data_IF_009245269882
#
_entry.id   IF_009245269882
#
_cell.length_a   1.000
_cell.length_b   1.000
_cell.length_c   1.000
_cell.angle_alpha   90.00
_cell.angle_beta   90.00
_cell.angle_gamma   90.00
#
_symmetry.space_group_name_H-M   'P 1'
#
loop_
_entity.id
_entity.type
_entity.pdbx_description
1 polymer ?
#
# COMPACT_ATOMS: atom_id res chain seq x y z
N UNK A 1 1.67 12.20 10.31
CA UNK A 1 0.87 13.00 11.11
C UNK A 1 2.03 14.50 10.99
N UNK A 2 3.04 14.81 11.23
CA UNK A 2 3.95 16.00 11.32
C UNK A 2 3.84 16.45 9.83
N UNK A 3 4.26 15.44 8.66
CA UNK A 3 4.43 16.23 7.62
C UNK A 3 2.99 16.28 6.87
N UNK A 4 2.15 15.68 7.09
CA UNK A 4 0.53 15.75 6.45
C UNK A 4 0.14 17.42 7.19
N UNK A 5 0.31 17.36 8.37
CA UNK A 5 -0.15 18.39 9.14
C UNK A 5 0.71 19.90 8.57
N UNK A 6 1.71 19.79 8.73
CA UNK A 6 2.73 21.14 7.87
C UNK A 6 2.63 21.36 6.72
N UNK A 7 2.10 20.77 5.89
CA UNK A 7 1.39 20.88 4.54
C UNK A 7 0.36 21.76 4.61
N UNK A 8 -0.42 21.88 5.14
CA UNK A 8 -1.72 23.17 5.63
C UNK A 8 -1.43 23.54 7.05
N UNK A 9 -0.73 23.68 7.84
CA UNK A 9 -0.94 24.21 9.34
C UNK A 9 0.86 24.98 9.48
N UNK A 10 0.63 25.46 10.00
CA UNK A 10 1.97 26.07 10.80
C UNK A 10 1.84 27.11 12.45
N UNK A 11 2.61 26.45 13.24
CA UNK A 11 2.89 27.06 14.32
C UNK A 11 3.58 26.87 15.36
N UNK A 12 4.18 27.57 16.07
CA UNK A 12 5.69 27.48 16.59
C UNK A 12 5.44 26.58 17.31
N UNK A 13 6.33 25.55 17.58
CA UNK A 13 6.39 24.23 18.17
C UNK A 13 5.86 23.47 18.30
N UNK A 14 5.19 23.34 16.79
CA UNK A 14 4.61 22.29 16.29
C UNK A 14 5.10 21.06 16.13
N UNK A 15 6.17 20.81 16.26
CA UNK A 15 6.56 19.16 15.83
C UNK A 15 7.16 18.87 17.11
N UNK A 16 7.19 19.76 18.39
CA UNK A 16 7.14 18.68 20.16
C UNK A 16 6.21 18.47 20.24
N UNK A 17 5.24 19.78 20.12
CA UNK A 17 3.57 19.76 20.27
C UNK A 17 2.93 18.30 20.06
N UNK A 18 3.77 18.33 18.70
CA UNK A 18 2.86 16.75 18.21
C UNK A 18 3.23 15.64 18.39
N UNK A 19 4.46 15.92 18.61
CA UNK A 19 5.67 14.63 19.36
C UNK A 19 4.99 14.50 21.26
N UNK A 20 4.63 15.38 21.78
CA UNK A 20 3.95 15.31 23.37
C UNK A 20 2.56 14.77 22.87
N UNK A 21 2.13 15.28 21.84
CA UNK A 21 0.77 14.58 21.90
C UNK A 21 0.84 13.20 21.60
N UNK A 22 1.73 12.84 20.67
CA UNK A 22 1.61 11.59 20.63
C UNK A 22 2.02 10.60 21.32
N UNK A 23 3.05 10.80 22.52
CA UNK A 23 3.78 10.25 23.85
C UNK A 23 2.37 10.08 24.51
N UNK A 24 1.46 10.78 24.90
CA UNK A 24 0.54 11.07 26.11
C UNK A 24 -0.54 10.15 25.11
N UNK A 25 -0.32 9.94 23.76
CA UNK A 25 -2.07 9.73 23.24
C UNK A 25 -1.86 8.07 23.86
N UNK A 26 -2.79 7.41 24.34
CA UNK A 26 -3.03 5.84 25.05
C UNK A 26 -3.32 5.31 23.36
N UNK A 27 -3.98 5.07 22.45
CA UNK A 27 -4.20 4.57 21.79
C UNK A 27 -2.75 4.51 20.58
N UNK A 28 -2.51 5.69 20.59
CA UNK A 28 -0.77 5.49 19.59
C UNK A 28 0.07 4.72 20.49
N UNK A 29 0.25 4.61 21.68
CA UNK A 29 1.30 3.94 22.81
C UNK A 29 1.03 2.59 22.59
N UNK A 30 -0.45 2.06 22.40
CA UNK A 30 -0.94 0.47 22.71
C UNK A 30 -0.39 0.01 21.04
N UNK A 31 -0.23 1.18 20.24
CA UNK A 31 -0.32 0.51 18.60
C UNK A 31 1.15 0.72 18.28
N UNK A 32 1.93 1.29 18.74
CA UNK A 32 3.41 1.66 18.14
C UNK A 32 4.39 -0.10 18.98
N UNK A 33 4.46 -0.44 17.61
CA UNK A 33 5.09 -2.05 17.75
C UNK A 33 6.78 -1.39 17.33
N UNK A 34 7.75 -1.86 18.03
CA UNK A 34 8.79 -1.39 17.72
C UNK A 34 9.50 -2.94 16.20
N UNK A 35 9.40 -2.13 14.85
CA UNK A 35 9.62 -2.85 14.12
C UNK A 35 11.13 -2.77 14.15
N UNK A 36 11.58 -4.07 13.86
CA UNK A 36 12.88 -4.62 14.07
C UNK A 36 13.67 -4.30 12.52
N UNK A 37 15.02 -4.02 12.21
CA UNK A 37 15.49 -3.76 11.12
C UNK A 37 16.06 -5.30 10.29
N UNK A 38 15.49 -5.71 9.42
CA UNK A 38 16.03 -7.29 9.04
C UNK A 38 18.17 -6.99 8.83
N UNK A 39 18.15 -8.23 9.31
CA UNK A 39 19.57 -7.86 9.51
C UNK A 39 20.77 -8.32 7.95
N UNK A 40 20.38 -8.77 6.85
CA UNK A 40 20.41 -9.34 5.96
C UNK A 40 20.71 -7.94 4.90
N UNK A 41 22.08 -8.05 3.86
CA UNK A 41 22.25 -7.38 2.94
C UNK A 41 21.03 -7.62 1.60
N UNK A 42 20.59 -6.32 1.40
CA UNK A 42 20.09 -5.66 0.09
C UNK A 42 19.95 -6.64 -1.49
N UNK A 43 19.69 -7.23 -1.93
CA UNK A 43 19.48 -7.57 -3.20
C UNK A 43 18.90 -6.36 -3.80
N UNK A 44 19.29 -5.76 -4.67
CA UNK A 44 18.52 -5.03 -5.16
C UNK A 44 17.73 -5.59 -6.44
N UNK A 45 16.40 -5.17 -6.04
CA UNK A 45 15.49 -5.64 -6.99
C UNK A 45 14.98 -4.37 -7.92
N UNK A 46 14.83 -4.68 -9.03
CA UNK A 46 14.86 -3.54 -10.30
C UNK A 46 13.66 -2.99 -9.86
N UNK A 47 13.74 -1.79 -10.36
CA UNK A 47 12.71 -0.78 -10.06
C UNK A 47 11.37 -0.41 -11.25
N UNK A 48 10.52 -0.85 -10.55
CA UNK A 48 9.78 -0.68 -12.11
C UNK A 48 9.81 0.68 -13.23
N UNK A 49 9.22 0.30 -14.55
CA UNK A 49 8.93 1.17 -15.35
C UNK A 49 7.76 1.97 -15.17
N UNK A 50 6.86 0.91 -14.84
CA UNK A 50 5.29 1.91 -15.11
C UNK A 50 4.46 1.46 -14.05
N UNK A 51 3.28 1.80 -14.03
CA UNK A 51 2.29 1.73 -12.61
C UNK A 51 1.60 0.71 -13.56
N UNK A 52 1.56 -0.20 -11.97
CA UNK A 52 0.80 -1.76 -11.99
C UNK A 52 1.49 -2.46 -12.99
N UNK A 53 2.56 -2.61 -14.11
CA UNK A 53 3.08 -3.49 -14.15
C UNK A 53 3.99 -4.86 -13.18
N UNK A 54 4.19 -4.07 -12.12
CA UNK A 54 5.13 -4.87 -10.81
C UNK A 54 4.37 -4.76 -9.92
N UNK A 55 3.75 -5.64 -9.47
CA UNK A 55 2.77 -5.75 -8.22
C UNK A 55 3.45 -6.52 -7.22
N UNK A 56 3.00 -6.58 -5.94
CA UNK A 56 3.38 -7.37 -4.69
C UNK A 56 2.40 -7.72 -4.41
N UNK A 57 2.58 -9.33 -3.76
CA UNK A 57 0.73 -9.60 -3.17
C UNK A 57 1.27 -10.30 -1.95
N UNK A 58 0.43 -10.31 -0.97
CA UNK A 58 0.64 -10.97 0.37
C UNK A 58 -0.76 -10.98 1.48
N UNK A 59 -0.55 -11.61 2.14
CA UNK A 59 -2.23 -12.24 3.03
C UNK A 59 -1.37 -12.08 4.21
N UNK A 60 -2.55 -10.41 5.04
CA UNK A 60 -2.64 -10.46 6.42
C UNK A 60 -3.62 -11.84 6.81
N UNK A 61 -3.02 -12.40 8.05
CA UNK A 61 -3.53 -13.54 8.53
C UNK A 61 -4.08 -13.29 9.83
N UNK A 62 -4.73 -14.40 10.99
CA UNK A 62 -5.12 -13.93 12.12
C UNK A 62 -5.73 -13.29 12.75
N UNK A 63 -6.69 -12.32 11.59
CA UNK A 63 -7.44 -11.67 12.24
C UNK A 63 -8.29 -12.47 12.60
N UNK A 64 -9.88 -11.55 13.55
CA UNK A 64 -10.91 -12.16 14.39
C UNK A 64 -11.96 -12.26 12.98
N UNK A 65 -13.06 -12.98 12.90
CA UNK A 65 -14.26 -13.00 12.13
C UNK A 65 -14.83 -12.06 12.40
N UNK A 66 -15.12 -11.87 10.94
CA UNK A 66 -15.84 -10.32 10.72
C UNK A 66 -17.05 -10.34 10.55
N UNK A 67 -17.95 -9.79 10.59
CA UNK A 67 -19.65 -9.79 10.17
C UNK A 67 -20.06 -10.81 8.41
N UNK A 68 -19.21 -10.50 8.06
CA UNK A 68 -19.39 -11.86 6.08
C UNK A 68 -18.39 -12.69 6.59
N UNK A 69 -18.19 -12.68 7.93
CA UNK A 69 -17.26 -14.33 8.15
C UNK A 69 -16.11 -14.54 7.24
N UNK A 70 -15.23 -13.30 6.96
CA UNK A 70 -13.58 -12.95 6.42
C UNK A 70 -13.01 -13.41 8.01
N UNK A 71 -11.82 -13.34 7.30
CA UNK A 71 -10.29 -13.67 9.00
C UNK A 71 -9.53 -13.51 8.12
N UNK A 72 -9.07 -13.14 6.93
CA UNK A 72 -8.13 -12.34 6.28
C UNK A 72 -8.00 -11.43 5.34
N UNK A 73 -7.17 -10.30 5.49
CA UNK A 73 -7.01 -9.51 4.14
C UNK A 73 -5.82 -9.93 2.67
N UNK A 74 -6.09 -9.71 1.74
CA UNK A 74 -5.28 -9.49 1.16
C UNK A 74 -5.28 -8.68 0.68
N UNK A 75 -3.53 -8.23 0.61
CA UNK A 75 -3.05 -6.82 0.27
C UNK A 75 -2.44 -7.08 -1.52
N UNK A 76 -2.36 -6.09 -1.95
CA UNK A 76 -1.98 -6.30 -3.60
C UNK A 76 -1.30 -4.59 -3.72
N UNK A 77 -0.28 -4.54 -4.01
CA UNK A 77 0.69 -3.27 -4.05
C UNK A 77 0.85 -2.93 -5.33
N UNK A 78 1.01 -2.05 -6.38
CA UNK A 78 1.72 -1.69 -6.68
C UNK A 78 3.08 -0.75 -6.67
N UNK A 79 4.35 -1.63 -7.05
CA UNK A 79 5.59 -1.36 -6.26
C UNK A 79 5.86 -0.38 -7.10
N UNK A 80 5.99 0.34 -8.05
CA UNK A 80 6.38 1.86 -8.26
C UNK A 80 5.11 2.97 -7.54
N UNK A 81 4.16 2.83 -7.51
CA UNK A 81 3.24 4.04 -6.55
C UNK A 81 3.36 3.66 -5.05
N UNK A 82 3.31 2.62 -4.80
CA UNK A 82 3.17 1.80 -3.28
C UNK A 82 1.43 2.39 -3.21
N UNK A 83 0.77 2.43 -4.27
CA UNK A 83 -0.96 1.97 -3.95
C UNK A 83 -1.11 0.72 -4.01
N UNK A 84 -2.11 1.15 -2.69
CA UNK A 84 -2.14 -0.74 -2.10
C UNK A 84 -3.94 -0.89 -2.37
N UNK A 85 -4.49 -2.10 -3.01
CA UNK A 85 -5.48 -2.29 -2.86
C UNK A 85 -5.70 -3.75 -1.64
N UNK A 86 -6.71 -3.54 -1.28
CA UNK A 86 -7.11 -4.52 0.46
C UNK A 86 -8.21 -5.13 -0.01
N UNK A 87 -8.42 -6.49 0.22
CA UNK A 87 -8.97 -7.47 -0.41
C UNK A 87 -9.80 -8.28 0.87
N UNK A 88 -10.89 -7.99 1.93
CA UNK A 88 -11.66 -9.26 3.03
C UNK A 88 -11.68 -10.63 2.04
N UNK A 89 -10.93 -11.25 2.66
CA UNK A 89 -11.22 -12.97 2.33
C UNK A 89 -11.40 -14.01 3.27
N UNK A 90 -11.41 -15.21 3.32
CA UNK A 90 -11.81 -16.19 4.06
C UNK A 90 -10.00 -17.08 3.88
N UNK A 91 -9.86 -16.84 4.79
CA UNK A 91 -8.64 -18.15 4.58
C UNK A 91 -8.96 -19.79 4.16
N UNK A 92 -10.34 -19.73 4.02
CA UNK A 92 -11.17 -21.06 3.15
C UNK A 92 -11.28 -21.17 1.87
N UNK A 93 -10.99 -19.66 1.58
CA UNK A 93 -11.33 -19.53 0.16
C UNK A 93 -10.45 -20.06 -1.08
N UNK A 94 -11.21 -20.58 -1.81
CA UNK A 94 -10.65 -21.62 -2.66
C UNK A 94 -9.87 -20.19 -4.09
N UNK A 95 -9.13 -20.98 -4.61
CA UNK A 95 -7.90 -20.25 -5.58
C UNK A 95 -8.70 -19.69 -6.63
N UNK A 96 -9.77 -20.58 -6.95
CA UNK A 96 -10.71 -19.70 -8.16
C UNK A 96 -11.46 -18.37 -7.79
N UNK A 97 -11.72 -18.44 -6.69
CA UNK A 97 -12.41 -17.24 -6.64
C UNK A 97 -11.20 -15.87 -6.19
N UNK A 98 -10.18 -16.76 -5.55
CA UNK A 98 -9.17 -15.20 -5.55
C UNK A 98 -8.53 -15.57 -6.76
N UNK A 99 -9.10 -16.04 -7.77
CA UNK A 99 -8.38 -15.45 -9.38
C UNK A 99 -9.28 -14.74 -10.01
N UNK A 100 -10.76 -15.09 -9.55
CA UNK A 100 -11.90 -14.15 -10.05
C UNK A 100 -11.67 -13.12 -8.99
N UNK A 101 -12.00 -12.77 -8.28
CA UNK A 101 -11.46 -11.25 -7.62
C UNK A 101 -10.47 -10.48 -8.07
N UNK A 102 -9.27 -11.18 -8.47
CA UNK A 102 -7.87 -10.68 -9.06
C UNK A 102 -8.41 -10.01 -10.45
N UNK A 103 -8.93 -10.77 -10.98
CA UNK A 103 -9.66 -10.23 -12.14
C UNK A 103 -10.20 -9.33 -12.69
N UNK A 104 -11.38 -9.15 -11.11
CA UNK A 104 -12.39 -8.25 -11.56
C UNK A 104 -12.28 -6.91 -10.87
N UNK A 105 -10.84 -7.15 -10.22
CA UNK A 105 -10.50 -5.75 -9.15
C UNK A 105 -9.38 -5.06 -9.57
N UNK A 106 -8.13 -5.97 -10.27
CA UNK A 106 -6.92 -5.65 -10.16
C UNK A 106 -6.80 -5.35 -11.89
N UNK A 107 -7.02 -6.29 -12.66
CA UNK A 107 -6.64 -6.64 -14.20
C UNK A 107 -7.96 -5.94 -15.01
N UNK A 108 -9.05 -5.69 -14.31
CA UNK A 108 -9.80 -5.14 -15.02
C UNK A 108 -9.36 -3.46 -15.00
N UNK A 109 -9.14 -2.83 -13.69
CA UNK A 109 -8.36 -1.54 -13.63
C UNK A 109 -7.18 -1.16 -13.84
N UNK A 110 -6.18 -1.81 -14.06
CA UNK A 110 -4.80 -1.38 -14.02
C UNK A 110 -3.94 -2.52 -15.43
N UNK A 111 -5.34 -3.57 -15.90
CA UNK A 111 -4.24 -4.61 -16.77
C UNK A 111 -3.39 -5.64 -16.14
N UNK A 112 -2.75 -5.96 -17.25
CA UNK A 112 -2.17 -7.56 -16.70
C UNK A 112 -0.94 -7.02 -16.57
N UNK A 113 -0.39 -7.31 -15.16
CA UNK A 113 1.03 -6.97 -14.63
C UNK A 113 2.21 -7.61 -15.57
N UNK A 114 3.19 -7.21 -15.57
CA UNK A 114 4.23 -8.02 -16.37
C UNK A 114 4.84 -8.71 -14.96
N UNK A 115 5.00 -8.30 -13.88
CA UNK A 115 5.45 -9.35 -13.05
C UNK A 115 4.75 -9.04 -11.58
N UNK A 116 4.80 -10.44 -11.08
CA UNK A 116 4.01 -10.72 -9.68
C UNK A 116 5.31 -11.18 -8.76
N UNK A 117 5.17 -10.45 -7.88
CA UNK A 117 6.24 -10.72 -5.94
C UNK A 117 4.82 -11.23 -5.79
N UNK A 118 5.09 -12.71 -5.03
CA UNK A 118 4.59 -13.06 -3.39
C UNK A 118 5.10 -14.04 -2.95
N UNK A 119 4.58 -13.97 -1.51
CA UNK A 119 5.13 -15.30 -0.66
C UNK A 119 4.94 -16.39 -1.26
N UNK A 120 5.12 -17.40 -0.27
CA UNK A 120 5.24 -18.78 -0.50
C UNK A 120 3.43 -19.58 0.11
N UNK A 121 2.79 -18.53 -0.20
CA UNK A 121 1.25 -19.34 0.19
C UNK A 121 0.74 -20.25 -0.49
N UNK A 122 0.54 -21.34 -0.17
CA UNK A 122 0.20 -22.49 -0.55
C UNK A 122 -1.40 -22.20 -1.86
N UNK A 123 -1.85 -20.80 -1.76
CA UNK A 123 -3.16 -20.43 -2.25
C UNK A 123 -1.94 -19.88 -3.97
N UNK A 124 -0.76 -19.24 -4.02
CA UNK A 124 0.12 -18.99 -4.82
C UNK A 124 1.32 -19.87 -5.36
N UNK A 125 1.26 -20.95 -4.52
CA UNK A 125 1.59 -22.04 -5.14
C UNK A 125 1.19 -22.74 -5.56
N UNK A 126 -0.32 -23.25 -6.04
CA UNK A 126 -1.04 -24.13 -6.36
C UNK A 126 -0.84 -24.48 -7.48
N UNK A 127 -1.98 -25.20 -8.45
CA UNK A 127 -1.41 -25.22 -9.85
C UNK A 127 -2.05 -24.46 -10.54
N UNK A 128 -3.13 -23.54 -10.29
CA UNK A 128 -4.27 -22.44 -11.30
C UNK A 128 -3.29 -21.77 -10.85
N UNK A 129 -2.85 -20.77 -9.98
CA UNK A 129 -2.28 -19.50 -9.89
C UNK A 129 -1.48 -19.19 -11.07
N UNK A 130 0.03 -20.02 -11.08
CA UNK A 130 1.01 -20.19 -12.22
C UNK A 130 0.45 -20.39 -13.31
N UNK A 131 -0.67 -21.24 -13.45
CA UNK A 131 -1.11 -21.37 -14.92
C UNK A 131 -2.24 -20.33 -15.31
N UNK A 132 -2.69 -19.58 -14.64
CA UNK A 132 -3.26 -18.41 -14.92
C UNK A 132 -2.57 -17.33 -15.29
N UNK A 133 -1.17 -17.01 -14.19
CA UNK A 133 -0.27 -15.54 -14.24
C UNK A 133 0.45 -16.01 -15.60
N UNK A 134 0.83 -17.65 -16.05
CA UNK A 134 1.45 -17.76 -17.54
C UNK A 134 0.74 -17.64 -18.82
N UNK A 135 -0.73 -18.07 -18.32
CA UNK A 135 -1.90 -18.03 -19.52
C UNK A 135 -1.61 -16.19 -19.93
N UNK A 136 -1.88 -15.32 -18.79
CA UNK A 136 -1.42 -13.64 -19.23
C UNK A 136 -0.47 -13.00 -19.53
N UNK A 137 0.81 -14.30 -19.35
CA UNK A 137 2.24 -13.60 -19.97
C UNK A 137 2.97 -12.91 -18.52
N UNK A 138 2.13 -12.95 -17.30
CA UNK A 138 2.97 -12.55 -16.40
C UNK A 138 3.86 -13.26 -15.20
N UNK A 139 5.17 -13.11 -15.47
CA UNK A 139 6.09 -13.61 -14.69
C UNK A 139 5.67 -13.34 -12.88
N UNK A 140 6.05 -14.67 -12.22
CA UNK A 140 5.86 -14.95 -10.88
C UNK A 140 7.20 -14.92 -10.05
N UNK A 141 7.38 -14.28 -9.06
CA UNK A 141 8.34 -14.57 -8.54
C UNK A 141 7.95 -14.98 -7.11
N UNK A 142 8.33 -15.53 -6.89
CA UNK A 142 7.76 -16.36 -5.22
C UNK A 142 9.41 -15.71 -3.99
N UNK A 143 8.63 -15.38 -3.48
CA UNK A 143 10.00 -14.68 -2.75
C UNK A 143 10.79 -16.07 -1.85
N UNK A 144 12.10 -15.95 -1.45
CA UNK A 144 12.49 -17.34 -0.45
C UNK A 144 12.31 -17.13 0.70
N UNK A 145 12.45 -17.66 2.14
CA UNK A 145 12.16 -17.87 3.11
C UNK A 145 12.91 -17.38 3.68
N UNK A 146 14.41 -17.51 2.89
CA UNK A 146 15.96 -16.57 3.74
C UNK A 146 16.00 -15.57 3.03
N UNK A 147 14.91 -14.88 2.22
CA UNK A 147 15.35 -13.54 1.02
C UNK A 147 13.77 -12.64 1.72
N UNK A 148 13.80 -12.23 3.08
CA UNK A 148 12.29 -11.64 2.82
C UNK A 148 12.62 -10.22 2.56
N UNK A 149 14.09 -9.81 1.76
CA UNK A 149 13.98 -8.44 1.35
C UNK A 149 13.22 -8.36 -0.01
N UNK A 150 13.25 -9.55 -1.01
CA UNK A 150 12.23 -9.83 -1.79
C UNK A 150 10.88 -8.90 -1.73
N UNK A 151 10.38 -9.25 -0.22
CA UNK A 151 9.08 -8.85 0.09
C UNK A 151 8.72 -7.51 1.00
N UNK A 152 9.96 -7.42 1.57
CA UNK A 152 9.86 -6.45 2.17
C UNK A 152 9.24 -5.11 2.31
N UNK A 153 8.97 -4.86 1.04
CA UNK A 153 7.87 -3.74 0.72
C UNK A 153 6.50 -3.56 1.00
N UNK A 154 5.84 -5.46 0.94
CA UNK A 154 4.56 -5.93 1.27
C UNK A 154 4.82 -6.26 2.54
N UNK A 155 5.81 -6.53 3.23
CA UNK A 155 5.64 -7.00 4.90
C UNK A 155 5.37 -5.24 6.05
N UNK A 156 6.28 -4.29 5.38
CA UNK A 156 5.92 -2.69 5.72
C UNK A 156 4.68 -2.49 5.23
N UNK A 157 3.91 -3.12 4.24
CA UNK A 157 2.46 -2.27 4.26
C UNK A 157 2.16 -3.04 5.11
N UNK A 158 2.17 -4.31 5.23
CA UNK A 158 1.02 -4.99 6.11
C UNK A 158 1.14 -4.62 7.53
N UNK A 159 2.66 -4.24 7.81
CA UNK A 159 2.91 -3.51 9.67
C UNK A 159 1.91 -2.26 9.58
N UNK A 160 2.15 -1.68 8.64
CA UNK A 160 1.03 -0.31 8.26
C UNK A 160 -0.14 -0.64 8.67
N UNK A 161 -0.85 -1.59 7.82
CA UNK A 161 -1.40 -1.68 7.53
C UNK A 161 -2.14 -2.47 9.13
N UNK A 162 -1.79 -3.26 9.62
CA UNK A 162 -1.88 -3.85 11.19
C UNK A 162 -2.32 -2.45 12.30
N UNK A 163 -1.08 -1.88 12.04
CA UNK A 163 -1.39 -0.23 12.86
C UNK A 163 -2.74 0.51 13.22
N UNK A 164 -2.49 0.59 11.62
CA UNK A 164 -4.00 1.08 11.12
C UNK A 164 -5.17 0.40 11.87
N UNK A 165 -4.85 -1.11 11.36
CA UNK A 165 -6.41 -1.38 11.70
C UNK A 165 -6.76 -1.73 13.68
N UNK A 166 -5.35 -1.67 14.19
CA UNK A 166 -5.36 -1.52 15.84
C UNK A 166 -5.88 -0.19 15.76
N UNK A 167 -5.34 0.76 15.19
CA UNK A 167 -5.78 1.91 15.71
C UNK A 167 -7.40 2.62 15.91
N UNK A 168 -7.76 2.18 14.88
CA UNK A 168 -9.22 2.39 14.86
C UNK A 168 -10.06 1.15 14.84
N UNK A 169 -9.89 -0.24 15.35
CA UNK A 169 -10.79 -0.57 15.88
C UNK A 169 -10.84 -0.09 17.52
N UNK A 170 -9.26 -0.29 18.18
CA UNK A 170 -9.34 0.31 19.18
C UNK A 170 -10.24 1.52 19.78
N UNK A 171 -10.18 2.61 18.31
CA UNK A 171 -11.08 3.95 19.02
C UNK A 171 -12.42 3.73 18.47
N UNK A 172 -13.07 3.25 17.78
CA UNK A 172 -14.56 3.30 17.02
C UNK A 172 -14.96 2.22 17.42
N UNK A 173 -14.10 0.91 17.81
CA UNK A 173 -15.08 -0.35 18.17
C UNK A 173 -15.80 -1.26 17.28
N UNK A 174 -15.35 -0.81 16.01
CA UNK A 174 -16.16 -1.38 15.13
C UNK A 174 -15.78 -2.80 14.49
N UNK A 175 -16.09 -3.49 13.39
CA UNK A 175 -15.83 -4.52 12.64
C UNK A 175 -14.72 -3.70 11.42
N UNK A 176 -13.66 -4.67 11.46
CA UNK A 176 -12.27 -4.64 10.67
C UNK A 176 -12.80 -4.38 9.34
N UNK A 177 -13.80 -5.20 8.69
CA UNK A 177 -14.05 -4.94 7.73
C UNK A 177 -14.88 -3.52 6.90
N UNK A 178 -15.67 -3.28 7.73
CA UNK A 178 -16.36 -2.25 7.64
C UNK A 178 -15.32 -0.83 7.58
N UNK A 179 -13.98 -1.42 8.32
CA UNK A 179 -13.13 0.02 8.51
C UNK A 179 -12.22 0.05 7.17
N UNK A 180 -12.22 -1.01 6.31
CA UNK A 180 -11.34 -1.40 5.38
C UNK A 180 -10.74 -0.76 4.69
N UNK A 181 -12.23 -0.28 3.59
CA UNK A 181 -12.29 1.18 2.57
C UNK A 181 -11.64 2.27 3.53
N UNK A 182 -11.80 2.47 4.56
CA UNK A 182 -11.34 3.86 5.24
C UNK A 182 -10.06 3.37 5.43
N UNK A 183 -9.22 2.29 5.78
CA UNK A 183 -7.65 2.12 5.89
C UNK A 183 -7.15 2.08 4.85
N UNK A 184 -7.71 1.64 3.33
CA UNK A 184 -6.92 1.70 2.42
C UNK A 184 -7.28 3.26 1.51
N UNK A 185 -8.10 4.47 1.87
CA UNK A 185 -7.98 5.71 1.82
C UNK A 185 -7.09 6.06 2.65
N UNK A 186 -6.78 5.82 3.84
CA UNK A 186 -5.75 6.71 4.46
C UNK A 186 -4.63 6.04 4.06
N UNK A 187 -4.34 4.91 3.86
CA UNK A 187 -2.96 4.34 3.49
C UNK A 187 -2.73 5.19 2.29
N UNK A 188 -3.60 5.12 1.14
CA UNK A 188 -2.84 5.40 0.28
C UNK A 188 -3.52 7.29 -0.65
N UNK A 189 -3.41 7.72 1.11
CA UNK A 189 -3.58 9.29 0.95
C UNK A 189 -2.18 9.88 2.18
N UNK A 190 -1.82 8.44 2.83
CA UNK A 190 -0.63 9.03 3.50
C UNK A 190 0.48 9.19 2.92
N UNK A 191 1.23 9.98 3.82
CA UNK A 191 2.90 10.21 2.64
C UNK A 191 3.81 8.58 2.99
N UNK A 192 4.23 8.66 1.46
CA UNK A 192 5.50 7.67 1.52
C UNK A 192 6.48 7.95 1.65
N UNK A 193 7.54 8.03 2.48
CA UNK A 193 8.90 8.63 2.70
C UNK A 193 9.70 8.07 1.29
N UNK A 194 9.43 6.79 0.79
CA UNK A 194 10.37 6.17 -0.71
C UNK A 194 10.05 7.31 -1.23
N UNK A 195 8.90 7.37 -1.89
CA UNK A 195 8.48 8.10 -3.38
C UNK A 195 7.78 9.62 -2.97
N UNK A 196 8.22 9.97 -1.70
CA UNK A 196 8.25 11.35 -0.96
C UNK A 196 6.91 12.00 -1.62
N UNK A 197 5.41 11.15 -1.71
CA UNK A 197 4.15 11.86 -2.20
C UNK A 197 3.76 10.78 -1.18
N UNK A 198 2.10 11.03 -1.80
CA UNK A 198 0.94 10.35 -1.13
C UNK A 198 1.09 9.21 -2.42
N UNK A 199 0.71 7.26 -2.30
CA UNK A 199 0.44 7.01 -3.39
C UNK A 199 -0.47 7.26 -4.13
N UNK A 200 -2.09 7.85 -3.86
CA UNK A 200 -2.72 8.31 -4.57
C UNK A 200 -2.20 9.82 -6.00
N UNK A 201 -1.41 10.37 -5.03
CA UNK A 201 -0.47 11.47 -5.92
C UNK A 201 -0.05 10.97 -7.14
N UNK A 202 0.76 9.84 -6.75
CA UNK A 202 1.95 9.28 -7.26
C UNK A 202 1.24 8.47 -8.65
N UNK A 203 0.20 7.79 -8.04
CA UNK A 203 -1.19 7.26 -9.62
C UNK A 203 -1.91 8.30 -10.13
N UNK A 204 -2.25 9.39 -9.35
CA UNK A 204 -3.35 9.78 -10.27
C UNK A 204 -2.40 11.39 -10.70
N UNK A 205 -1.31 11.94 -10.06
CA UNK A 205 -0.80 13.13 -10.47
C UNK A 205 -1.35 14.04 -10.15
N UNK A 206 -2.49 14.16 -9.16
CA UNK A 206 -2.98 15.01 -8.09
C UNK A 206 -2.97 15.01 -7.11
N UNK A 207 -3.17 15.10 -5.70
CA UNK A 207 -3.54 15.39 -4.02
C UNK A 207 -5.30 14.99 -4.22
N UNK A 208 -4.91 13.95 -3.24
CA UNK A 208 -6.40 14.32 -3.29
C UNK A 208 -7.31 14.99 -1.91
N UNK A 209 -8.53 15.68 -2.55
CA UNK A 209 -9.16 16.63 -2.24
C UNK A 209 -9.56 16.28 -0.94
N UNK A 210 -9.34 16.49 0.60
CA UNK A 210 -9.43 16.30 1.75
C UNK A 210 -11.10 17.30 1.93
N UNK A 211 -12.05 16.83 2.99
CA UNK A 211 -12.77 17.70 3.19
C UNK A 211 -11.89 19.73 3.64
N UNK A 212 -10.70 19.65 4.14
CA UNK A 212 -9.92 20.59 4.76
C UNK A 212 -9.53 21.28 3.46
N UNK A 213 -9.25 20.96 2.26
CA UNK A 213 -9.04 21.52 1.01
C UNK A 213 -10.41 21.74 0.07
N UNK A 214 -11.45 21.80 0.78
CA UNK A 214 -12.43 21.98 -0.47
C UNK A 214 -12.87 23.88 -0.38
N UNK A 215 -11.60 24.44 0.57
CA UNK A 215 -11.87 26.03 0.24
C UNK A 215 -10.51 26.20 -0.71
N UNK A 216 -9.67 25.49 -1.59
CA UNK A 216 -9.05 26.15 -2.39
C UNK A 216 -9.87 25.98 -3.85
N UNK A 217 -10.91 27.54 -3.93
CA UNK A 217 -11.30 27.72 -5.59
C UNK A 217 -10.78 28.14 -5.91
N UNK A 218 -9.71 27.63 -6.98
CA UNK A 218 -9.03 27.96 -8.04
C UNK A 218 -8.11 27.13 -8.61
N UNK A 219 -8.14 26.11 -8.51
CA UNK A 219 -6.84 24.81 -9.17
C UNK A 219 -7.73 24.71 -10.40
N UNK A 220 -6.79 25.22 -11.72
CA UNK A 220 -7.23 24.98 -13.05
C UNK A 220 -7.24 23.32 -13.11
N UNK A 221 -8.40 22.79 -13.54
CA UNK A 221 -8.64 20.97 -13.96
C UNK A 221 -7.84 21.04 -14.68
N UNK A 222 -6.09 20.29 -14.96
CA UNK A 222 -5.34 19.81 -15.44
C UNK A 222 -6.08 18.82 -16.62
N UNK A 223 -6.03 19.50 -17.97
CA UNK A 223 -7.10 18.71 -19.26
C UNK A 223 -6.29 17.84 -19.77
N UNK A 224 -5.98 16.56 -20.27
CA UNK A 224 -5.48 16.52 -21.63
C UNK A 224 -3.54 16.21 -21.07
N UNK A 225 -3.06 16.65 -22.09
CA UNK A 225 -1.54 16.68 -22.16
C UNK A 225 -1.02 16.82 -21.19
N UNK A 226 -1.27 18.33 -20.30
CA UNK A 226 -0.44 18.54 -19.36
C UNK A 226 -0.94 17.99 -18.35
N UNK A 227 -1.91 16.86 -17.93
CA UNK A 227 -1.94 15.57 -17.00
C UNK A 227 -1.26 14.25 -17.20
N UNK A 228 -1.00 14.24 -18.63
CA UNK A 228 0.17 13.14 -18.97
C UNK A 228 1.83 13.44 -18.80
N UNK A 229 2.09 14.93 -18.90
CA UNK A 229 3.10 15.49 -18.27
C UNK A 229 3.58 15.78 -16.84
N UNK A 230 3.03 16.12 -16.10
CA UNK A 230 2.88 16.07 -14.50
C UNK A 230 3.02 14.66 -14.12
N UNK A 231 2.14 13.57 -14.86
CA UNK A 231 2.04 12.27 -14.23
C UNK A 231 3.66 11.35 -14.71
N UNK A 232 4.17 11.82 -15.64
CA UNK A 232 5.21 11.65 -16.49
C UNK A 232 6.29 11.66 -15.50
N UNK A 233 6.09 13.30 -15.23
CA UNK A 233 7.73 13.83 -14.24
C UNK A 233 7.46 13.22 -12.79
N UNK A 234 6.37 12.97 -12.31
CA UNK A 234 6.48 12.22 -11.27
C UNK A 234 6.79 10.87 -11.11
N UNK A 235 6.58 10.49 -12.27
CA UNK A 235 7.33 8.91 -12.42
C UNK A 235 8.59 8.90 -12.34
N UNK A 236 9.30 10.02 -13.16
CA UNK A 236 10.57 9.94 -12.73
C UNK A 236 11.09 10.31 -11.71
N UNK A 237 10.59 11.29 -11.21
CA UNK A 237 10.60 11.65 -9.76
C UNK A 237 10.88 10.44 -8.54
N UNK A 238 10.00 9.60 -9.03
CA UNK A 238 10.02 8.41 -7.84
C UNK A 238 10.84 7.41 -8.19
N UNK A 239 11.27 7.31 -9.09
CA UNK A 239 12.29 6.24 -9.96
C UNK A 239 14.24 6.61 -9.48
N UNK A 240 14.18 8.33 -9.34
CA UNK A 240 14.90 8.44 -9.09
C UNK A 240 15.37 8.01 -7.56
N UNK A 241 13.96 8.59 -6.84
CA UNK A 241 13.73 8.47 -5.32
C UNK A 241 14.11 7.02 -4.42
N UNK A 242 13.74 6.03 -5.35
CA UNK A 242 13.37 4.70 -5.21
C UNK A 242 15.07 3.95 -5.39
N UNK A 243 15.94 4.92 -6.75
CA UNK A 243 16.98 4.27 -6.77
C UNK A 243 18.38 4.63 -5.63
N UNK A 244 17.75 6.12 -5.22
CA UNK A 244 18.45 6.69 -4.03
C UNK A 244 18.37 5.82 -2.63
N UNK A 245 16.86 5.34 -2.40
CA UNK A 245 17.30 4.40 -1.65
C UNK A 245 17.59 2.87 -1.28
N UNK A 246 17.93 2.74 -2.54
CA UNK A 246 18.49 1.08 -2.87
C UNK A 246 19.58 1.71 -3.02
N UNK A 247 20.54 2.90 -2.98
CA UNK A 247 21.91 3.01 -3.27
C UNK A 247 22.02 3.35 -1.47
N UNK A 248 21.82 3.21 -0.19
CA UNK A 248 21.73 3.43 1.02
C UNK A 248 22.00 1.88 1.51
#
# INVERSE_FOLDING_TARGET
>A
MYRDLNEYYWWPNMKRELAEFMSSCGICQQVKIEHQRPAEELQSISIPECKWEDISMDFMTGLPRGKKGNDAIWVVVDRLTKSALFFPIKMTDLVDKLAKLYVDEVIRLHAVPISIISNRDPRFTSRLWPSLQRAMGTRLNLSTTFHPQTDGQSERIIQTLEDLLRSCVLEFGRNWEDLLPLMEFTYNNSHQTIIGMAPYEALYGRKYRTLICWEEVGERKLLGPEMVQLTTDKVRVIRKRMKEAQDR
#
